data_IF_800433429206
#
_entry.id   IF_800433429206
#
_cell.length_a   1.000
_cell.length_b   1.000
_cell.length_c   1.000
_cell.angle_alpha   90.00
_cell.angle_beta   90.00
_cell.angle_gamma   90.00
#
_symmetry.space_group_name_H-M   'P 1'
#
loop_
_entity.id
_entity.type
_entity.pdbx_description
1 polymer ?
#
# COMPACT_ATOMS: atom_id res chain seq x y z
N UNK A 1 -8.58 19.62 12.58
CA UNK A 1 -9.49 18.53 12.02
C UNK A 1 -9.50 18.13 10.75
N UNK A 2 -9.40 19.01 9.64
CA UNK A 2 -9.12 18.86 8.36
C UNK A 2 -8.16 17.87 8.22
N UNK A 3 -6.57 17.59 8.61
CA UNK A 3 -5.40 16.89 8.21
C UNK A 3 -5.63 15.63 8.91
N UNK A 4 -6.43 15.46 10.10
CA UNK A 4 -6.66 13.67 10.45
C UNK A 4 -7.54 13.67 9.56
N UNK A 5 -8.02 13.87 8.82
CA UNK A 5 -9.30 13.34 7.93
C UNK A 5 -8.59 13.45 6.98
N UNK A 6 -7.59 14.22 5.95
CA UNK A 6 -7.09 13.94 4.72
C UNK A 6 -6.02 12.75 5.11
N UNK A 7 -5.59 12.41 6.47
CA UNK A 7 -4.45 11.86 6.64
C UNK A 7 -5.31 10.22 6.69
N UNK A 8 -6.80 10.24 7.18
CA UNK A 8 -7.72 8.97 7.24
C UNK A 8 -7.74 8.21 5.64
N UNK A 9 -8.05 9.07 5.03
CA UNK A 9 -8.71 9.39 3.52
C UNK A 9 -7.38 8.75 2.70
N UNK A 10 -6.32 9.48 3.06
CA UNK A 10 -4.95 8.97 2.38
C UNK A 10 -4.64 7.12 2.51
N UNK A 11 -5.05 7.09 4.13
CA UNK A 11 -4.88 5.18 4.67
C UNK A 11 -5.93 4.50 3.88
N UNK A 12 -7.04 5.21 4.20
CA UNK A 12 -8.02 4.33 3.27
C UNK A 12 -8.07 4.11 1.59
N UNK A 13 -7.47 5.13 0.98
CA UNK A 13 -7.03 4.94 -0.02
C UNK A 13 -6.32 3.56 -0.58
N UNK A 14 -4.88 4.27 0.44
CA UNK A 14 -3.65 3.24 0.27
C UNK A 14 -3.88 1.80 0.32
N UNK A 15 -4.55 1.44 1.56
CA UNK A 15 -5.17 0.52 1.58
C UNK A 15 -6.24 -0.39 0.64
N UNK A 16 -6.76 0.57 -0.10
CA UNK A 16 -7.61 -0.50 -0.95
C UNK A 16 -6.58 -0.43 -1.95
N UNK A 17 -6.04 0.16 -3.02
CA UNK A 17 -4.90 0.16 -3.83
C UNK A 17 -3.90 -0.63 -3.98
N UNK A 18 -3.75 -0.72 -2.75
CA UNK A 18 -2.95 -2.26 -2.35
C UNK A 18 -3.93 -3.21 -2.51
N UNK A 19 -4.41 -3.04 -1.60
CA UNK A 19 -5.55 -4.71 -1.63
C UNK A 19 -5.88 -4.99 -2.86
N UNK A 20 -6.27 -4.27 -4.22
CA UNK A 20 -6.99 -4.50 -5.35
C UNK A 20 -5.55 -5.26 -6.21
N UNK A 21 -4.23 -3.98 -6.23
CA UNK A 21 -2.84 -4.17 -6.40
C UNK A 21 -3.04 -5.89 -6.57
N UNK A 22 -2.27 -6.30 -5.05
CA UNK A 22 -2.26 -7.48 -4.65
C UNK A 22 -3.01 -9.06 -5.10
N UNK A 23 -4.41 -8.60 -5.21
CA UNK A 23 -5.20 -9.45 -5.94
C UNK A 23 -5.12 -9.12 -7.66
N UNK A 24 -4.65 -8.88 -8.11
CA UNK A 24 -4.39 -8.47 -9.33
C UNK A 24 -3.00 -8.97 -9.87
N UNK A 25 -2.01 -9.08 -8.92
CA UNK A 25 -1.12 -9.70 -9.19
C UNK A 25 -0.71 -11.00 -8.65
N UNK A 26 -1.58 -11.10 -7.72
CA UNK A 26 -1.82 -12.90 -7.45
C UNK A 26 -2.19 -13.63 -8.38
N UNK A 27 -2.71 -13.50 -9.82
CA UNK A 27 -2.87 -13.66 -11.04
C UNK A 27 -1.30 -14.27 -11.70
N UNK A 28 -0.40 -13.72 -11.39
CA UNK A 28 0.82 -13.38 -11.84
C UNK A 28 2.38 -14.27 -11.44
N UNK A 29 1.70 -14.83 -10.14
CA UNK A 29 2.65 -15.55 -9.45
C UNK A 29 2.01 -15.96 -7.55
N UNK A 30 3.14 -16.35 -6.83
CA UNK A 30 2.90 -16.45 -5.36
C UNK A 30 2.32 -15.52 -4.73
N UNK A 31 1.36 -15.69 -3.16
CA UNK A 31 0.59 -14.41 -2.94
C UNK A 31 1.83 -13.61 -2.48
N UNK A 32 2.68 -14.31 -1.47
CA UNK A 32 3.98 -13.13 -1.16
C UNK A 32 4.68 -12.48 -1.77
N UNK A 33 5.43 -12.75 -3.28
CA UNK A 33 5.76 -11.96 -4.43
C UNK A 33 4.58 -10.84 -4.36
N UNK A 34 3.45 -11.26 -5.25
CA UNK A 34 2.34 -9.90 -5.11
C UNK A 34 2.08 -9.29 -4.47
N UNK A 35 2.03 -8.97 -3.04
CA UNK A 35 2.08 -8.38 -2.06
C UNK A 35 3.12 -7.44 -1.83
N UNK A 36 4.56 -7.49 -2.35
CA UNK A 36 5.69 -6.91 -2.12
C UNK A 36 5.65 -6.29 -3.61
N UNK A 37 5.69 -6.82 -4.58
CA UNK A 37 5.28 -6.30 -5.61
C UNK A 37 4.61 -4.97 -5.65
N UNK A 38 2.97 -5.45 -4.82
CA UNK A 38 2.06 -4.38 -5.03
C UNK A 38 2.56 -3.32 -4.17
N UNK A 39 3.03 -3.62 -2.91
CA UNK A 39 3.55 -2.83 -1.97
C UNK A 39 4.61 -1.52 -2.64
N UNK A 40 5.69 -2.40 -3.43
CA UNK A 40 6.89 -1.49 -4.06
C UNK A 40 6.21 -0.55 -5.11
N UNK A 41 5.04 -1.10 -5.65
CA UNK A 41 4.83 -0.29 -6.99
C UNK A 41 3.98 0.50 -6.27
N UNK A 42 3.26 0.28 -5.36
CA UNK A 42 1.96 1.40 -4.91
C UNK A 42 2.93 2.75 -4.37
N UNK A 43 3.96 2.57 -3.27
CA UNK A 43 5.07 2.99 -2.73
C UNK A 43 5.55 4.24 -3.57
N UNK A 44 6.00 3.41 -4.64
CA UNK A 44 6.71 3.95 -5.71
C UNK A 44 5.90 5.46 -6.25
N UNK A 45 5.08 5.09 -6.69
CA UNK A 45 3.80 5.84 -7.44
C UNK A 45 3.08 6.97 -7.01
N UNK A 46 2.96 6.64 -4.99
CA UNK A 46 2.66 7.43 -4.22
C UNK A 46 3.88 8.36 -3.80
N UNK A 47 4.43 7.88 -3.73
CA UNK A 47 6.39 9.00 -2.78
C UNK A 47 6.57 9.63 -4.74
N UNK A 48 6.19 9.18 -5.72
CA UNK A 48 6.68 10.44 -6.98
C UNK A 48 5.68 11.67 -6.89
N UNK A 49 4.45 10.59 -6.84
CA UNK A 49 3.38 12.07 -6.97
C UNK A 49 3.31 12.44 -6.25
N UNK A 50 3.76 12.28 -4.94
CA UNK A 50 3.83 13.33 -3.41
C UNK A 50 4.60 14.51 -3.94
N UNK A 51 5.39 13.89 -4.36
CA UNK A 51 7.22 15.39 -4.83
C UNK A 51 6.35 15.81 -5.83
N UNK A 52 5.77 15.52 -6.65
CA UNK A 52 5.34 16.40 -7.68
C UNK A 52 4.16 17.71 -7.68
N UNK A 53 3.10 16.65 -6.45
CA UNK A 53 1.53 17.08 -6.67
C UNK A 53 1.80 18.66 -5.35
N UNK A 54 3.01 18.46 -4.36
CA UNK A 54 3.42 19.76 -3.43
C UNK A 54 3.94 20.20 -3.51
N UNK A 55 3.81 21.76 -4.52
CA UNK A 55 5.17 22.35 -4.64
C UNK A 55 5.64 23.21 -3.65
N UNK A 56 5.37 23.21 -2.27
CA UNK A 56 5.02 23.93 -0.94
C UNK A 56 5.90 22.95 0.37
N UNK A 57 5.66 21.98 0.51
CA UNK A 57 5.82 21.32 1.34
C UNK A 57 6.15 19.50 1.03
N UNK A 58 6.71 19.11 0.03
CA UNK A 58 6.90 17.47 -0.60
C UNK A 58 7.51 16.90 0.32
N UNK A 59 8.14 17.54 1.71
CA UNK A 59 8.19 16.28 2.51
C UNK A 59 7.75 15.73 3.73
N UNK A 60 6.51 16.31 3.98
CA UNK A 60 5.35 16.36 5.13
C UNK A 60 4.64 14.86 3.74
N UNK A 61 4.10 15.44 2.93
CA UNK A 61 2.95 14.77 1.57
C UNK A 61 4.33 13.02 1.67
N UNK A 62 5.53 12.96 1.54
CA UNK A 62 6.35 11.75 1.26
C UNK A 62 6.31 10.88 2.76
N UNK A 63 6.33 11.84 4.18
CA UNK A 63 5.97 11.42 5.12
C UNK A 63 5.37 10.20 5.38
N UNK A 64 4.00 10.97 5.24
CA UNK A 64 2.61 11.09 5.37
C UNK A 64 3.07 9.35 4.57
N UNK A 65 3.14 9.69 3.10
CA UNK A 65 2.92 8.59 2.30
C UNK A 65 3.58 6.71 2.67
N UNK A 66 5.16 7.44 3.30
CA UNK A 66 5.96 6.25 3.99
C UNK A 66 4.97 5.95 5.21
N UNK A 67 4.34 6.91 5.78
CA UNK A 67 3.87 6.45 7.63
C UNK A 67 2.66 5.48 6.95
N UNK A 68 1.56 6.07 6.28
CA UNK A 68 0.44 5.28 5.50
C UNK A 68 0.79 3.79 5.15
N UNK A 69 2.33 3.30 4.43
CA UNK A 69 2.66 2.71 3.77
C UNK A 69 3.44 1.45 5.06
N UNK A 70 3.60 1.91 5.89
CA UNK A 70 4.26 1.48 7.01
C UNK A 70 3.34 1.01 7.82
N UNK A 71 2.08 1.29 8.38
CA UNK A 71 0.73 1.28 8.73
C UNK A 71 0.57 -0.62 8.07
N UNK A 72 0.24 -0.37 7.05
CA UNK A 72 -0.72 -1.13 5.85
C UNK A 72 0.46 -2.47 5.84
N UNK A 73 1.80 -2.55 5.74
CA UNK A 73 2.33 -3.89 5.31
C UNK A 73 2.40 -4.72 6.21
N UNK A 74 2.02 -4.77 7.33
CA UNK A 74 2.13 -5.47 8.30
C UNK A 74 0.53 -6.56 8.23
N UNK A 75 -0.28 -5.74 8.27
CA UNK A 75 -1.72 -6.12 7.75
C UNK A 75 -1.20 -7.29 6.14
N UNK A 76 -1.14 -6.47 4.91
CA UNK A 76 -0.81 -6.70 3.78
C UNK A 76 0.15 -8.33 3.93
N UNK A 77 1.16 -8.09 4.32
CA UNK A 77 1.99 -9.55 4.90
C UNK A 77 1.48 -10.82 5.23
N UNK A 78 0.68 -9.97 6.27
CA UNK A 78 -0.35 -11.26 7.00
C UNK A 78 -1.41 -11.70 6.32
N UNK A 79 -2.26 -10.75 5.47
CA UNK A 79 -3.15 -11.44 4.64
C UNK A 79 -2.16 -12.63 3.81
N UNK A 80 -1.27 -11.97 2.95
CA UNK A 80 -0.62 -12.74 1.86
C UNK A 80 -0.55 -14.49 2.16
N UNK A 81 0.15 -14.24 3.82
CA UNK A 81 0.42 -15.32 4.54
C UNK A 81 -0.99 -16.44 4.71
N UNK A 82 -1.71 -15.45 4.75
CA UNK A 82 -2.95 -16.53 4.91
C UNK A 82 -4.08 -16.92 3.95
N UNK A 83 -3.60 -16.45 3.18
CA UNK A 83 -4.07 -16.82 1.63
C UNK A 83 -3.17 -18.00 1.20
N UNK A 84 -1.99 -18.15 1.32
CA UNK A 84 -0.83 -19.09 1.12
C UNK A 84 -0.88 -20.36 2.00
N UNK A 85 -1.42 -20.07 2.90
CA UNK A 85 -2.22 -21.29 3.84
C UNK A 85 -3.28 -21.70 3.64
N UNK A 86 -4.36 -21.02 3.01
CA UNK A 86 -5.50 -21.81 2.37
C UNK A 86 -5.84 -22.08 0.99
N UNK A 87 -4.12 -21.61 -0.10
CA UNK A 87 -3.85 -22.56 -1.38
C UNK A 87 -3.37 -23.84 -1.03
N UNK A 88 -2.01 -24.19 0.18
CA UNK A 88 -2.12 -25.34 0.58
C UNK A 88 -3.15 -25.90 1.31
N UNK A 89 -4.23 -25.51 1.61
CA UNK A 89 -5.28 -26.61 2.50
C UNK A 89 -6.21 -27.27 1.16
N UNK A 90 -5.97 -26.36 -0.07
CA UNK A 90 -7.26 -27.18 -1.04
C UNK A 90 -6.64 -28.06 -2.48
#
# INVERSE_FOLDING_TARGET
>A
MTLVFIALLALSWTGLSLAVLAMLLKRLGPPRQAAWRAFGLSLGINTVSAAYATPGEPLSAVLLILLCHALLLPPLLLAARREERREERR
#
